data_IF_545984822974
#
_entry.id   IF_545984822974
#
_cell.length_a   1.000
_cell.length_b   1.000
_cell.length_c   1.000
_cell.angle_alpha   90.00
_cell.angle_beta   90.00
_cell.angle_gamma   90.00
#
_symmetry.space_group_name_H-M   'P 1'
#
loop_
_entity.id
_entity.type
_entity.pdbx_description
1 polymer ?
#
# COMPACT_ATOMS: atom_id res chain seq x y z
N UNK A 1 19.84 -4.24 17.27
CA UNK A 1 18.55 -4.58 16.80
C UNK A 1 18.75 -3.61 15.92
N UNK A 2 18.79 -4.40 14.58
CA UNK A 2 18.78 -4.02 13.31
C UNK A 2 17.18 -3.19 12.96
N UNK A 3 17.15 -1.95 12.76
CA UNK A 3 15.77 -1.00 12.67
C UNK A 3 15.40 -1.71 10.88
N UNK A 4 14.33 -2.63 10.88
CA UNK A 4 13.99 -2.40 9.46
C UNK A 4 13.32 -1.95 9.33
N UNK A 5 13.79 -0.64 9.05
CA UNK A 5 12.75 0.40 7.82
C UNK A 5 12.36 -0.13 6.32
N UNK A 6 10.93 -0.62 6.46
CA UNK A 6 10.94 -0.70 5.49
C UNK A 6 10.69 0.70 4.77
N UNK A 7 11.54 0.90 4.00
CA UNK A 7 10.92 2.61 3.29
C UNK A 7 9.77 2.36 2.70
N UNK A 8 8.93 3.05 3.22
CA UNK A 8 7.21 3.34 2.52
C UNK A 8 7.55 3.80 1.19
N UNK A 9 8.85 4.88 0.43
CA UNK A 9 8.93 4.49 -0.82
C UNK A 9 8.69 3.19 -1.51
N UNK A 10 9.32 2.22 -0.76
CA UNK A 10 9.30 0.90 -1.52
C UNK A 10 8.40 0.14 -1.44
N UNK A 11 6.97 0.63 -0.88
CA UNK A 11 5.93 0.20 -0.53
C UNK A 11 5.31 0.73 -1.73
N UNK A 12 5.58 2.02 -1.80
CA UNK A 12 4.76 3.02 -2.49
C UNK A 12 5.36 3.06 -4.13
N UNK A 13 6.40 2.46 -4.63
CA UNK A 13 6.90 2.26 -5.43
C UNK A 13 6.20 0.75 -6.23
N UNK A 14 6.23 -0.14 -5.01
CA UNK A 14 5.24 -1.42 -5.64
C UNK A 14 3.83 -1.57 -6.44
N UNK A 15 3.23 -0.60 -4.55
CA UNK A 15 1.54 -0.15 -5.11
C UNK A 15 1.52 0.23 -6.89
N UNK A 16 2.38 1.39 -6.92
CA UNK A 16 2.48 2.15 -8.31
C UNK A 16 2.59 1.00 -9.36
N UNK A 17 3.72 0.57 -9.33
CA UNK A 17 4.32 -0.65 -10.20
C UNK A 17 2.52 -1.93 -10.57
N UNK A 18 2.37 -2.03 -9.46
CA UNK A 18 0.86 -2.89 -9.29
C UNK A 18 0.02 -2.58 -9.72
N UNK A 19 -0.35 -1.17 -9.80
CA UNK A 19 -1.47 -0.58 -10.62
C UNK A 19 -1.39 -0.40 -12.03
N UNK A 20 -0.28 0.07 -12.01
CA UNK A 20 0.48 -0.26 -13.32
C UNK A 20 -0.07 -1.54 -14.47
N UNK A 21 0.62 -2.54 -13.94
CA UNK A 21 0.30 -4.13 -14.08
C UNK A 21 -1.47 -4.56 -14.39
N UNK A 22 -1.77 -3.79 -13.52
CA UNK A 22 -4.03 -3.93 -13.54
C UNK A 22 -4.48 -3.60 -14.59
N UNK A 23 -3.84 -1.89 -14.83
CA UNK A 23 -4.38 -1.56 -16.18
C UNK A 23 -3.74 -2.20 -17.39
N UNK A 24 -2.65 -2.93 -17.11
CA UNK A 24 -2.20 -3.42 -18.62
C UNK A 24 -2.86 -4.68 -18.26
N UNK A 25 -3.51 -5.61 -17.89
CA UNK A 25 -3.88 -6.54 -17.77
C UNK A 25 -5.21 -6.55 -17.80
N UNK A 26 -6.07 -5.44 -17.40
CA UNK A 26 -7.36 -5.02 -18.20
C UNK A 26 -7.28 -4.57 -19.77
N UNK A 27 -6.12 -3.49 -19.89
CA UNK A 27 -5.93 -3.63 -21.44
C UNK A 27 -5.43 -5.21 -22.32
N UNK A 28 -5.16 -6.03 -21.80
CA UNK A 28 -5.06 -7.02 -22.72
C UNK A 28 -6.12 -7.74 -22.37
N UNK A 29 -7.14 -8.30 -21.65
CA UNK A 29 -8.47 -9.02 -21.50
C UNK A 29 -9.61 -8.33 -22.13
N UNK A 30 -9.77 -7.07 -22.25
CA UNK A 30 -10.49 -6.05 -23.16
C UNK A 30 -10.20 -6.41 -24.84
N UNK A 31 -8.77 -6.00 -24.96
CA UNK A 31 -8.00 -6.13 -26.33
C UNK A 31 -8.25 -7.95 -27.29
N UNK A 32 -8.33 -8.91 -26.28
CA UNK A 32 -8.59 -10.09 -26.05
C UNK A 32 -10.11 -10.52 -26.56
N UNK A 33 -10.79 -9.83 -25.56
CA UNK A 33 -12.22 -10.31 -25.84
C UNK A 33 -12.76 -9.56 -26.84
N UNK A 34 -12.36 -8.30 -27.57
CA UNK A 34 -12.88 -7.50 -28.69
C UNK A 34 -12.47 -8.59 -29.97
N UNK A 35 -11.45 -9.15 -30.13
CA UNK A 35 -10.83 -10.34 -31.56
C UNK A 35 -11.60 -11.08 -30.85
N UNK A 36 -12.29 -12.05 -29.96
CA UNK A 36 -12.66 -13.35 -30.05
C UNK A 36 -14.15 -13.26 -30.21
N UNK A 37 -15.10 -11.99 -29.92
CA UNK A 37 -16.50 -11.08 -30.30
C UNK A 37 -16.36 -10.99 -31.53
N UNK A 38 -15.20 -10.42 -32.45
CA UNK A 38 -15.19 -10.08 -34.00
C UNK A 38 -15.15 -11.28 -34.38
N UNK A 39 -15.35 -12.58 -34.19
CA UNK A 39 -15.09 -13.65 -34.63
C UNK A 39 -15.82 -14.93 -34.56
N UNK A 40 -16.73 -14.95 -32.77
CA UNK A 40 -16.68 -15.73 -32.62
C UNK A 40 -18.64 -15.40 -32.76
N UNK A 41 -19.26 -16.64 -33.77
CA UNK A 41 -21.25 -16.24 -33.84
C UNK A 41 -20.86 -14.80 -35.17
N UNK A 42 -19.40 -14.54 -35.35
CA UNK A 42 -19.70 -13.59 -37.26
C UNK A 42 -19.23 -15.04 -38.09
N UNK A 43 -17.86 -15.33 -38.18
CA UNK A 43 -16.98 -15.58 -39.54
C UNK A 43 -16.69 -17.17 -38.96
N UNK A 44 -17.23 -17.24 -38.01
CA UNK A 44 -16.97 -18.52 -37.11
C UNK A 44 -18.30 -19.46 -36.15
N UNK A 45 -18.38 -20.40 -36.59
CA UNK A 45 -20.11 -20.35 -36.00
C UNK A 45 -20.07 -22.15 -36.01
N UNK A 46 -20.58 -22.58 -35.29
CA UNK A 46 -21.43 -23.94 -34.98
C UNK A 46 -20.69 -24.43 -34.18
N UNK A 47 -21.01 -25.72 -33.17
CA UNK A 47 -21.11 -26.27 -31.93
C UNK A 47 -19.33 -26.02 -31.47
N UNK A 48 -18.48 -25.90 -32.47
CA UNK A 48 -16.59 -25.84 -32.01
C UNK A 48 -16.82 -24.11 -31.35
N UNK A 49 -17.97 -23.56 -32.18
CA UNK A 49 -17.32 -21.71 -31.70
C UNK A 49 -18.26 -21.66 -30.63
N UNK A 50 -19.45 -22.55 -30.34
CA UNK A 50 -20.37 -22.81 -28.84
C UNK A 50 -19.51 -22.89 -27.92
N UNK A 51 -18.79 -24.12 -28.11
CA UNK A 51 -18.43 -24.39 -26.80
C UNK A 51 -16.90 -23.63 -26.77
N UNK A 52 -16.33 -22.91 -27.65
CA UNK A 52 -15.04 -22.45 -27.28
C UNK A 52 -16.11 -20.93 -26.52
N UNK A 53 -17.03 -20.52 -27.25
CA UNK A 53 -17.41 -19.42 -26.41
C UNK A 53 -18.23 -19.00 -24.82
N UNK A 54 -18.23 -20.22 -24.22
CA UNK A 54 -18.58 -20.93 -22.96
C UNK A 54 -16.96 -20.76 -22.43
N UNK A 55 -16.63 -22.40 -22.97
CA UNK A 55 -14.90 -21.61 -22.25
C UNK A 55 -14.18 -20.20 -22.23
N UNK A 56 -14.52 -19.59 -23.33
CA UNK A 56 -14.13 -18.11 -23.12
C UNK A 56 -15.12 -16.90 -21.95
N UNK A 57 -16.10 -17.59 -21.95
CA UNK A 57 -16.99 -17.19 -20.69
C UNK A 57 -16.35 -17.22 -19.09
N UNK A 58 -15.75 -18.62 -19.51
CA UNK A 58 -15.19 -19.32 -17.47
C UNK A 58 -13.84 -18.21 -17.67
N UNK A 59 -13.04 -18.12 -18.87
CA UNK A 59 -12.03 -17.21 -18.98
C UNK A 59 -11.70 -15.60 -18.45
N UNK A 60 -13.20 -15.00 -18.74
CA UNK A 60 -13.39 -14.09 -18.55
C UNK A 60 -13.77 -13.54 -16.89
N UNK A 61 -14.42 -14.97 -16.56
CA UNK A 61 -14.94 -14.32 -14.74
C UNK A 61 -13.60 -15.18 -13.99
N UNK A 62 -12.46 -16.10 -14.64
CA UNK A 62 -11.32 -16.23 -13.99
C UNK A 62 -10.33 -15.08 -14.01
N UNK A 63 -10.36 -14.23 -15.24
CA UNK A 63 -9.94 -12.68 -15.36
C UNK A 63 -10.51 -11.89 -14.25
N UNK A 64 -11.53 -11.47 -14.03
CA UNK A 64 -12.68 -10.69 -13.30
C UNK A 64 -11.73 -11.24 -11.96
N UNK A 65 -11.87 -12.49 -11.33
CA UNK A 65 -11.17 -13.05 -9.86
C UNK A 65 -9.75 -12.66 -9.83
N UNK A 66 -8.80 -12.58 -10.86
CA UNK A 66 -7.29 -11.98 -10.75
C UNK A 66 -7.34 -10.63 -10.76
N UNK A 67 -7.86 -9.66 -11.53
CA UNK A 67 -8.09 -8.38 -11.01
C UNK A 67 -9.00 -7.65 -10.08
N UNK A 68 -9.70 -8.58 -8.90
CA UNK A 68 -10.28 -8.30 -7.85
C UNK A 68 -8.77 -8.83 -6.52
N UNK A 69 -8.02 -10.06 -6.99
CA UNK A 69 -6.97 -10.17 -6.06
C UNK A 69 -5.99 -9.29 -5.96
N UNK A 70 -5.61 -8.66 -7.29
CA UNK A 70 -4.80 -7.70 -7.79
C UNK A 70 -5.22 -6.79 -6.52
N UNK A 71 -6.48 -5.78 -7.12
CA UNK A 71 -6.79 -4.70 -6.28
C UNK A 71 -6.85 -5.04 -4.91
N UNK A 72 -7.76 -6.00 -4.53
CA UNK A 72 -7.18 -6.35 -3.09
C UNK A 72 -5.74 -6.12 -2.02
N UNK A 73 -4.94 -6.69 -3.04
CA UNK A 73 -3.27 -6.50 -2.83
C UNK A 73 -3.06 -4.65 -2.48
N UNK A 74 -2.97 -4.34 -4.23
CA UNK A 74 -3.15 -3.12 -3.87
C UNK A 74 -3.56 -2.24 -2.54
N UNK A 75 -4.40 -2.36 -2.39
CA UNK A 75 -5.28 -1.40 -1.56
C UNK A 75 -4.79 -2.11 -0.09
N UNK A 76 -4.24 -3.05 0.61
CA UNK A 76 -3.60 -3.34 1.39
C UNK A 76 -2.38 -2.88 1.70
N UNK A 77 -1.67 -2.87 0.49
CA UNK A 77 0.13 -2.05 0.90
C UNK A 77 -0.93 -0.51 0.91
N UNK A 78 -1.87 0.25 0.42
CA UNK A 78 -1.67 1.66 0.62
C UNK A 78 -2.18 1.93 2.22
N UNK A 79 -2.97 0.88 2.67
CA UNK A 79 -3.22 0.65 4.08
C UNK A 79 -2.50 0.33 4.75
N UNK A 80 -1.15 -0.61 4.79
CA UNK A 80 -0.16 -0.58 5.41
C UNK A 80 0.81 1.10 5.22
N UNK A 81 1.01 1.38 4.39
CA UNK A 81 1.45 2.54 4.08
C UNK A 81 1.26 3.39 5.34
N UNK A 82 0.00 3.86 4.99
CA UNK A 82 -0.79 4.81 6.26
C UNK A 82 -0.87 4.32 7.30
N UNK A 83 -0.70 2.94 8.06
CA UNK A 83 -0.35 2.75 9.28
C UNK A 83 0.56 2.82 9.76
N UNK A 84 1.94 2.79 8.63
CA UNK A 84 3.33 3.06 9.37
C UNK A 84 3.52 4.81 9.39
N UNK A 85 2.88 5.14 8.69
CA UNK A 85 3.33 6.49 8.62
C UNK A 85 2.27 7.28 9.83
N UNK A 86 1.07 6.64 10.52
CA UNK A 86 0.38 7.14 11.49
C UNK A 86 1.41 6.92 12.78
N UNK A 87 1.81 5.94 12.38
CA UNK A 87 2.91 5.20 13.89
C UNK A 87 4.12 5.64 14.20
N UNK A 88 4.72 6.18 12.88
CA UNK A 88 6.29 7.33 13.24
C UNK A 88 5.55 8.41 13.26
N UNK A 89 4.99 9.02 13.18
CA UNK A 89 4.15 10.00 13.41
C UNK A 89 3.70 10.41 15.03
N UNK A 90 3.27 9.42 15.72
CA UNK A 90 2.95 9.02 16.99
C UNK A 90 4.39 8.92 17.54
N UNK A 91 5.73 8.19 17.18
CA UNK A 91 6.56 7.77 17.93
C UNK A 91 7.48 9.09 17.94
N UNK A 92 7.45 9.67 16.95
CA UNK A 92 8.04 10.94 16.91
C UNK A 92 7.63 11.54 17.75
N UNK A 93 6.31 12.08 18.08
CA UNK A 93 5.46 12.91 18.88
C UNK A 93 5.80 12.71 20.35
N UNK A 94 6.28 11.11 20.67
CA UNK A 94 6.28 10.45 22.05
C UNK A 94 7.67 10.96 22.27
N UNK A 95 8.36 11.31 21.72
CA UNK A 95 9.72 11.35 21.46
C UNK A 95 10.25 12.77 21.60
N UNK A 96 9.65 13.78 21.57
CA UNK A 96 9.27 14.97 21.36
C UNK A 96 9.08 15.57 22.68
N UNK A 97 8.34 14.84 23.44
CA UNK A 97 7.05 14.95 24.23
C UNK A 97 8.08 14.56 25.53
N UNK A 98 9.07 13.24 25.59
CA UNK A 98 9.86 13.22 26.25
C UNK A 98 11.00 14.23 26.56
N UNK A 99 11.85 14.09 25.27
CA UNK A 99 12.97 15.03 25.37
C UNK A 99 12.60 16.37 26.08
N UNK A 100 11.23 16.86 26.09
CA UNK A 100 10.67 18.20 26.71
C UNK A 100 10.75 18.40 27.60
N UNK A 101 10.18 16.89 28.58
CA UNK A 101 10.14 16.75 30.04
C UNK A 101 11.58 16.13 30.41
N UNK A 102 12.29 15.81 29.91
CA UNK A 102 13.56 16.04 30.10
C UNK A 102 14.40 17.37 30.44
N UNK A 103 14.11 18.26 29.43
CA UNK A 103 14.76 19.20 29.79
C UNK A 103 13.76 19.92 30.84
N UNK A 104 12.82 19.52 30.62
CA UNK A 104 12.28 20.44 32.07
C UNK A 104 12.57 20.39 32.89
N UNK A 105 12.90 19.08 33.77
CA UNK A 105 13.02 18.23 35.04
C UNK A 105 14.51 18.76 35.23
N UNK A 106 15.60 18.62 34.54
CA UNK A 106 16.87 18.84 34.48
C UNK A 106 17.15 20.79 34.90
N UNK A 107 15.60 21.33 34.05
CA UNK A 107 16.27 23.39 34.91
C UNK A 107 15.20 23.36 36.13
N UNK A 108 14.66 22.24 37.00
CA UNK A 108 14.35 22.73 38.38
C UNK A 108 15.54 22.24 39.30
N UNK A 109 16.62 21.44 38.58
CA UNK A 109 16.60 21.11 40.03
C UNK A 109 18.47 22.09 40.17
N UNK A 110 18.68 23.11 38.94
CA UNK A 110 20.06 23.39 38.97
C UNK A 110 19.44 25.08 40.30
N UNK A 111 18.25 25.34 40.35
CA UNK A 111 18.12 26.62 40.73
C UNK A 111 18.02 26.90 42.18
N UNK A 112 18.14 25.49 42.96
CA UNK A 112 18.37 25.61 44.32
C UNK A 112 19.51 25.92 45.09
N UNK A 113 20.79 25.82 44.81
CA UNK A 113 21.96 25.88 45.14
C UNK A 113 22.84 26.98 45.27
N UNK A 114 22.43 28.12 45.62
CA UNK A 114 23.30 29.14 45.50
C UNK A 114 22.36 29.99 46.25
N UNK A 115 22.67 29.85 47.74
CA UNK A 115 21.89 31.01 48.67
C UNK A 115 22.53 30.53 50.45
N UNK A 116 23.23 30.30 50.74
CA UNK A 116 23.88 30.11 51.53
C UNK A 116 25.59 30.55 52.02
N UNK A 117 25.96 31.43 51.78
CA UNK A 117 27.51 31.70 52.59
C UNK A 117 27.45 32.92 52.46
N UNK A 118 28.30 33.46 53.82
CA UNK A 118 28.53 35.07 54.18
C UNK A 118 27.08 35.75 54.97
N UNK A 119 27.23 35.54 56.07
CA UNK A 119 27.74 37.02 57.08
C UNK A 119 28.00 36.38 58.08
N UNK A 120 29.24 36.64 58.47
CA UNK A 120 29.76 36.76 60.38
C UNK A 120 30.37 38.46 60.91
#
# INVERSE_FOLDING_TARGET
MAHFSVSTGSIAGSAAALSGLLAEFDQHVDAANGAVTGVVGASWNGAASDTFGESWSSFLIDAAATRAALASIVQRMGGAEATYESTEASNTSAAQSGAAAMRSGGSSANRGGAATAEAR
#
